data_IF_079873313136
#
_entry.id   IF_079873313136
#
_cell.length_a   1.000
_cell.length_b   1.000
_cell.length_c   1.000
_cell.angle_alpha   90.00
_cell.angle_beta   90.00
_cell.angle_gamma   90.00
#
_symmetry.space_group_name_H-M   'P 1'
#
loop_
_entity.id
_entity.type
_entity.pdbx_description
1 polymer ?
#
# COMPACT_ATOMS: atom_id res chain seq x y z
N UNK A 1 -0.98 -11.52 -25.23
CA UNK A 1 -0.78 -12.38 -24.04
C UNK A 1 0.97 -11.76 -23.76
N UNK A 2 0.97 -12.08 -22.75
CA UNK A 2 2.80 -11.66 -22.58
C UNK A 2 3.14 -12.84 -21.19
N UNK A 3 4.62 -13.04 -21.63
CA UNK A 3 4.99 -14.23 -20.85
C UNK A 3 5.97 -13.08 -19.97
N UNK A 4 6.35 -13.73 -18.99
CA UNK A 4 7.16 -13.01 -17.72
C UNK A 4 7.55 -13.95 -16.56
N UNK A 5 8.47 -13.10 -15.60
CA UNK A 5 9.25 -14.28 -14.81
C UNK A 5 7.55 -14.88 -13.81
N UNK A 6 7.01 -14.20 -13.60
CA UNK A 6 5.44 -14.50 -12.68
C UNK A 6 4.89 -15.30 -13.35
N UNK A 7 4.93 -15.77 -15.15
CA UNK A 7 3.91 -16.48 -15.56
C UNK A 7 3.49 -15.86 -16.81
N UNK A 8 1.97 -16.02 -17.42
CA UNK A 8 1.54 -15.87 -18.30
C UNK A 8 0.02 -14.78 -17.91
N UNK A 9 0.39 -13.76 -18.55
CA UNK A 9 -0.88 -12.75 -18.18
C UNK A 9 -1.56 -12.13 -19.57
N UNK A 10 -3.02 -12.23 -19.21
CA UNK A 10 -3.46 -11.99 -20.60
C UNK A 10 -3.78 -10.44 -20.94
N UNK A 11 -3.94 -10.26 -21.83
CA UNK A 11 -3.72 -8.60 -22.42
C UNK A 11 -5.05 -8.39 -23.42
N UNK A 12 -5.37 -7.48 -23.19
CA UNK A 12 -6.15 -6.47 -24.67
C UNK A 12 -4.59 -6.26 -26.03
N UNK A 13 -4.95 -6.24 -26.93
CA UNK A 13 -3.88 -5.99 -27.99
C UNK A 13 -3.08 -5.22 -27.42
N UNK A 14 -1.58 -5.77 -27.67
CA UNK A 14 -0.80 -5.18 -26.86
C UNK A 14 -0.12 -4.14 -28.21
N UNK A 15 0.10 -3.29 -27.57
CA UNK A 15 1.58 -2.53 -28.63
C UNK A 15 2.74 -2.38 -28.33
N UNK A 16 3.37 -1.95 -29.28
CA UNK A 16 5.06 -2.12 -29.33
C UNK A 16 5.77 -2.19 -28.09
N UNK A 17 5.55 -1.07 -26.96
CA UNK A 17 6.12 -1.01 -25.86
C UNK A 17 4.83 -1.53 -24.63
N UNK A 18 5.16 -2.25 -23.15
CA UNK A 18 4.38 -2.75 -22.70
C UNK A 18 4.91 -2.67 -21.00
N UNK A 19 4.14 -1.76 -20.06
CA UNK A 19 4.23 -1.90 -18.94
C UNK A 19 3.45 -3.32 -18.04
N UNK A 20 4.15 -4.65 -17.12
CA UNK A 20 3.72 -4.91 -16.35
C UNK A 20 3.54 -4.43 -15.03
N UNK A 21 2.56 -4.15 -14.42
CA UNK A 21 2.46 -3.77 -13.01
C UNK A 21 1.79 -5.07 -12.43
N UNK A 22 2.93 -5.42 -11.75
CA UNK A 22 2.90 -6.28 -10.39
C UNK A 22 2.07 -5.88 -8.86
N UNK A 23 0.81 -6.26 -8.66
CA UNK A 23 0.51 -5.58 -7.47
C UNK A 23 -0.42 -6.80 -6.72
N UNK A 24 0.58 -7.70 -5.93
CA UNK A 24 -0.17 -9.00 -5.43
C UNK A 24 -1.37 -8.64 -4.23
N UNK A 25 -2.11 -10.03 -4.62
CA UNK A 25 -3.07 -9.38 -3.91
C UNK A 25 -3.89 -8.59 -4.10
N UNK A 26 -3.63 -7.41 -4.66
CA UNK A 26 -4.71 -6.33 -5.60
C UNK A 26 -5.84 -7.33 -6.72
N UNK A 27 -6.12 -7.95 -6.56
CA UNK A 27 -7.01 -8.79 -7.64
C UNK A 27 -8.39 -8.16 -8.00
N UNK A 28 -8.39 -8.13 -9.05
CA UNK A 28 -9.64 -7.34 -10.21
C UNK A 28 -9.19 -5.23 -9.68
N UNK A 29 -8.29 -5.08 -9.05
CA UNK A 29 -7.81 -3.31 -8.99
C UNK A 29 -7.97 -3.02 -10.62
N UNK A 30 -8.55 -2.08 -11.20
CA UNK A 30 -8.08 -1.24 -12.28
C UNK A 30 -7.16 -0.50 -12.17
N UNK A 31 -6.20 -0.56 -13.52
CA UNK A 31 -5.53 0.50 -13.87
C UNK A 31 -5.96 2.14 -14.58
N UNK A 32 -6.01 3.18 -13.44
CA UNK A 32 -6.14 4.44 -13.83
C UNK A 32 -5.94 4.67 -15.38
N UNK A 33 -7.05 5.44 -16.16
CA UNK A 33 -6.78 5.40 -17.63
C UNK A 33 -6.60 4.84 -18.73
N UNK A 34 -6.67 3.00 -17.96
CA UNK A 34 -6.67 1.83 -18.54
C UNK A 34 -8.11 1.43 -19.12
N UNK A 35 -8.71 1.62 -19.72
CA UNK A 35 -10.28 0.88 -19.61
C UNK A 35 -10.24 -0.31 -19.85
N UNK A 36 -10.75 -1.44 -19.01
CA UNK A 36 -10.92 -2.72 -18.94
C UNK A 36 -9.52 -3.53 -18.91
N UNK A 37 -8.74 -2.63 -18.10
CA UNK A 37 -7.11 -3.25 -17.71
C UNK A 37 -7.30 -3.45 -16.31
N UNK A 38 -7.29 -4.75 -15.64
CA UNK A 38 -7.39 -5.49 -14.29
C UNK A 38 -6.17 -6.00 -13.74
N UNK A 39 -5.82 -6.25 -12.42
CA UNK A 39 -4.90 -7.23 -12.09
C UNK A 39 -5.32 -8.25 -11.90
N UNK A 40 -4.67 -9.45 -12.88
CA UNK A 40 -5.32 -10.73 -12.58
C UNK A 40 -5.10 -11.63 -11.13
N UNK A 41 -5.52 -12.57 -11.43
CA UNK A 41 -5.58 -13.20 -9.97
C UNK A 41 -4.13 -13.88 -9.77
N UNK A 42 -3.04 -13.68 -10.59
CA UNK A 42 -1.77 -13.96 -10.25
C UNK A 42 -0.84 -12.83 -9.64
N UNK A 43 -1.79 -11.47 -9.30
CA UNK A 43 -1.17 -10.33 -9.14
C UNK A 43 -0.76 -9.49 -10.16
N UNK A 44 -0.92 -9.39 -11.68
CA UNK A 44 -0.25 -9.32 -12.30
C UNK A 44 -1.57 -8.31 -13.35
N UNK A 45 -0.95 -6.90 -14.25
CA UNK A 45 -1.51 -6.62 -15.32
C UNK A 45 -0.71 -6.16 -16.59
N UNK A 46 -1.25 -5.88 -18.01
CA UNK A 46 -0.52 -5.53 -18.63
C UNK A 46 -1.18 -4.13 -19.20
N UNK A 47 -0.49 -3.07 -19.35
CA UNK A 47 -0.92 -1.85 -19.67
C UNK A 47 0.00 -1.78 -21.27
N UNK A 48 -0.89 -1.69 -22.17
CA UNK A 48 -0.36 -1.94 -23.83
C UNK A 48 -0.17 -0.69 -24.43
N UNK A 49 -0.45 0.27 -23.68
CA UNK A 49 0.05 1.64 -24.34
C UNK A 49 1.10 2.78 -23.36
N UNK A 50 2.75 2.30 -23.88
CA UNK A 50 3.93 3.25 -22.92
C UNK A 50 4.66 3.76 -24.13
N UNK A 51 4.78 5.17 -24.36
CA UNK A 51 5.09 5.85 -25.04
C UNK A 51 6.83 5.80 -24.80
N UNK A 52 7.90 5.15 -25.66
CA UNK A 52 9.23 5.23 -25.36
C UNK A 52 9.55 6.26 -25.23
N UNK A 53 10.81 6.43 -24.33
CA UNK A 53 11.56 7.82 -24.39
C UNK A 53 10.82 9.28 -23.21
N UNK A 54 9.38 8.61 -22.77
CA UNK A 54 8.95 9.41 -22.19
C UNK A 54 8.61 8.86 -20.84
N UNK A 55 8.17 9.92 -19.46
CA UNK A 55 7.78 9.66 -18.55
C UNK A 55 6.14 8.87 -18.97
N UNK A 56 5.65 7.10 -18.19
CA UNK A 56 4.83 6.91 -18.25
C UNK A 56 4.19 6.37 -16.79
N UNK A 57 3.08 6.99 -16.27
CA UNK A 57 2.63 6.86 -15.05
C UNK A 57 1.58 5.79 -14.93
N UNK A 58 1.68 4.65 -14.27
CA UNK A 58 1.24 3.58 -14.35
C UNK A 58 0.29 4.14 -12.88
N UNK A 59 -0.69 4.07 -12.74
CA UNK A 59 -1.76 4.28 -11.57
C UNK A 59 -2.70 2.82 -11.20
N UNK A 60 -2.68 2.47 -10.14
CA UNK A 60 -3.88 1.62 -9.59
C UNK A 60 -4.94 2.25 -9.58
N UNK A 61 -6.31 2.24 -9.57
CA UNK A 61 -7.59 3.28 -9.27
C UNK A 61 -7.68 2.90 -7.47
N UNK A 62 -7.93 3.66 -6.87
CA UNK A 62 -7.95 2.94 -5.31
C UNK A 62 -9.11 3.33 -5.29
N UNK A 63 -10.36 3.26 -6.40
CA UNK A 63 -11.78 3.07 -5.78
C UNK A 63 -12.25 1.82 -5.92
N UNK A 64 -11.47 0.99 -6.82
CA UNK A 64 -11.53 -0.81 -6.65
C UNK A 64 -10.80 -1.02 -5.37
N UNK A 65 -10.49 -0.58 -4.52
CA UNK A 65 -9.70 -0.97 -3.40
C UNK A 65 -10.80 -1.05 -2.13
N UNK A 66 -10.69 -2.64 -1.76
CA UNK A 66 -11.72 -3.01 -0.67
C UNK A 66 -10.86 -2.29 0.16
N UNK A 67 -11.63 -2.61 1.49
CA UNK A 67 -11.54 -2.48 3.26
C UNK A 67 -10.51 -2.85 3.55
N UNK A 68 -9.60 -3.82 3.35
CA UNK A 68 -8.35 -4.77 3.82
C UNK A 68 -7.62 -4.27 2.99
N UNK A 69 -7.69 -3.56 1.52
CA UNK A 69 -6.47 -3.70 0.69
C UNK A 69 -5.74 -2.28 0.92
N UNK A 70 -4.16 -2.06 1.07
CA UNK A 70 -3.73 -0.42 1.38
C UNK A 70 -2.76 -0.84 0.60
N UNK A 71 -2.32 -0.18 -0.25
CA UNK A 71 -1.04 0.24 -1.38
C UNK A 71 -0.61 1.86 -1.05
N UNK A 72 0.43 1.60 -0.29
CA UNK A 72 1.00 2.73 -0.27
C UNK A 72 1.38 3.83 -1.37
N UNK A 73 1.31 3.23 -1.95
CA UNK A 73 2.49 4.12 -3.41
C UNK A 73 1.06 3.24 -4.71
N UNK A 74 0.56 3.68 -4.63
CA UNK A 74 -0.57 3.32 -5.64
C UNK A 74 -0.52 3.89 -7.19
N UNK A 75 1.00 4.85 -7.42
CA UNK A 75 1.42 5.48 -8.97
C UNK A 75 2.52 4.68 -8.56
N UNK A 76 3.07 4.31 -10.15
CA UNK A 76 4.54 4.39 -10.23
C UNK A 76 5.26 4.69 -11.54
N UNK A 77 6.20 5.36 -11.43
CA UNK A 77 6.27 6.16 -13.39
C UNK A 77 7.47 4.81 -14.02
N UNK A 78 7.21 4.96 -15.52
CA UNK A 78 8.40 4.39 -15.81
C UNK A 78 8.85 4.43 -17.32
N UNK A 79 9.78 4.71 -17.68
CA UNK A 79 10.71 5.55 -18.81
C UNK A 79 11.29 4.25 -19.93
N UNK A 80 10.28 3.69 -20.41
CA UNK A 80 10.58 2.42 -21.48
C UNK A 80 11.34 2.98 -22.75
N UNK A 81 12.55 2.31 -23.22
CA UNK A 81 13.08 2.56 -24.62
C UNK A 81 11.62 1.75 -25.80
N UNK A 82 12.20 2.39 -26.70
CA UNK A 82 11.21 1.52 -28.18
C UNK A 82 11.64 -0.06 -27.77
N UNK A 83 10.62 -0.66 -27.83
CA UNK A 83 10.45 -1.96 -27.78
C UNK A 83 10.90 -2.57 -26.32
N UNK A 84 10.49 -1.59 -25.43
CA UNK A 84 10.82 -2.49 -23.92
C UNK A 84 9.64 -2.88 -23.03
N UNK A 85 9.51 -4.35 -23.00
CA UNK A 85 9.05 -4.82 -21.56
C UNK A 85 9.55 -4.27 -20.40
N UNK A 86 8.38 -3.12 -19.37
CA UNK A 86 9.16 -2.29 -18.65
C UNK A 86 8.29 -3.62 -16.96
N UNK A 87 8.93 -3.13 -16.03
CA UNK A 87 7.77 -3.98 -14.58
C UNK A 87 7.53 -2.65 -13.85
N UNK A 88 6.69 -2.62 -13.30
CA UNK A 88 6.44 -1.95 -12.49
C UNK A 88 6.17 -2.44 -11.15
N UNK A 89 6.63 -2.22 -9.87
CA UNK A 89 5.68 -2.65 -8.23
C UNK A 89 4.99 -2.52 -7.73
N UNK A 90 4.16 -2.77 -7.38
CA UNK A 90 3.56 -2.26 -6.31
C UNK A 90 3.23 -2.38 -4.98
N UNK A 91 3.76 -2.31 -3.89
CA UNK A 91 3.68 -2.77 -2.60
C UNK A 91 2.44 -2.66 -1.98
N UNK A 92 1.47 -3.50 -1.67
CA UNK A 92 0.24 -4.35 -1.46
C UNK A 92 0.21 -5.24 -0.59
N UNK A 93 -0.83 -4.16 0.62
CA UNK A 93 -0.82 -4.93 2.11
C UNK A 93 -2.00 -5.48 2.46
N UNK A 94 -2.56 -6.60 2.59
CA UNK A 94 -3.88 -7.06 2.53
C UNK A 94 -3.93 -7.14 4.43
N UNK A 95 -4.75 -6.76 4.60
CA UNK A 95 -5.42 -6.69 6.31
C UNK A 95 -5.83 -5.05 6.82
N UNK A 96 -5.70 -4.94 7.72
CA UNK A 96 -6.83 -3.39 8.56
C UNK A 96 -5.76 -2.36 8.57
N UNK A 97 -5.90 -1.13 8.10
CA UNK A 97 -5.25 -0.10 8.12
C UNK A 97 -5.33 0.71 9.29
N UNK A 98 -4.75 0.93 10.12
CA UNK A 98 -4.96 1.47 11.83
C UNK A 98 -4.32 2.68 12.16
N UNK A 99 -4.75 3.37 12.69
CA UNK A 99 -3.63 4.64 12.90
C UNK A 99 -3.84 4.21 14.68
N UNK A 100 -2.64 3.87 15.28
CA UNK A 100 -2.32 3.59 16.92
C UNK A 100 -1.79 5.11 17.79
N UNK A 101 -2.24 5.33 18.69
CA UNK A 101 -1.46 6.45 19.57
C UNK A 101 -1.16 5.41 20.50
N UNK A 102 0.36 5.41 20.59
CA UNK A 102 1.47 4.67 21.40
C UNK A 102 2.67 5.49 22.24
N UNK A 103 2.84 4.81 23.32
CA UNK A 103 4.00 5.29 24.28
C UNK A 103 4.80 4.29 24.75
N UNK A 104 5.81 4.41 24.85
CA UNK A 104 7.12 3.68 25.52
C UNK A 104 6.75 2.95 26.76
N UNK A 105 7.56 2.12 27.01
CA UNK A 105 7.99 1.97 28.72
C UNK A 105 7.44 2.81 29.52
N UNK A 106 8.55 3.93 29.36
CA UNK A 106 8.98 5.14 30.16
C UNK A 106 7.65 6.21 30.13
N UNK A 107 6.74 6.20 29.75
CA UNK A 107 5.51 7.00 29.08
C UNK A 107 6.09 7.89 28.18
N UNK A 108 7.55 7.96 27.53
CA UNK A 108 7.55 8.69 26.49
C UNK A 108 7.30 8.43 25.09
N UNK A 109 7.21 9.51 23.74
CA UNK A 109 6.68 8.97 22.71
C UNK A 109 7.84 8.56 22.01
N UNK A 110 7.00 7.37 21.08
CA UNK A 110 8.19 6.98 20.10
C UNK A 110 9.12 7.92 19.13
N UNK A 111 9.93 7.95 18.90
CA UNK A 111 10.95 9.44 17.73
C UNK A 111 10.14 9.23 16.62
N UNK A 112 9.73 9.89 16.01
CA UNK A 112 9.63 10.08 14.81
C UNK A 112 10.29 9.59 13.59
N UNK A 113 9.74 9.12 12.52
CA UNK A 113 10.67 7.99 11.89
C UNK A 113 11.13 6.01 12.22
N UNK A 114 10.47 6.09 13.65
CA UNK A 114 10.46 5.06 13.62
C UNK A 114 9.58 3.89 12.89
N UNK A 115 10.02 2.67 12.68
CA UNK A 115 9.83 1.80 11.37
C UNK A 115 8.80 0.60 12.33
N UNK A 116 7.66 0.35 11.62
CA UNK A 116 6.73 -0.83 12.88
C UNK A 116 7.19 -2.06 11.58
N UNK A 117 7.56 -3.29 12.63
CA UNK A 117 7.67 -4.59 11.59
C UNK A 117 6.69 -5.65 12.07
N UNK A 118 5.98 -6.25 11.00
CA UNK A 118 5.05 -7.62 11.47
C UNK A 118 5.93 -8.75 12.07
N UNK A 119 5.45 -9.92 12.15
CA UNK A 119 6.31 -10.83 12.52
C UNK A 119 6.96 -11.62 11.35
N UNK A 120 6.50 -11.08 10.03
CA UNK A 120 6.96 -11.95 8.82
C UNK A 120 8.30 -10.51 8.12
N UNK A 121 8.65 -9.59 8.88
CA UNK A 121 10.19 -8.94 9.15
C UNK A 121 9.58 -7.72 7.95
N UNK A 122 8.17 -7.62 7.67
CA UNK A 122 8.24 -6.29 6.55
C UNK A 122 7.96 -5.26 7.23
N UNK A 123 8.31 -3.75 6.51
CA UNK A 123 7.68 -2.87 7.51
C UNK A 123 7.26 -2.33 6.64
N UNK A 124 5.91 -1.76 7.62
CA UNK A 124 4.13 -1.49 6.71
C UNK A 124 3.80 -0.56 7.64
N UNK A 125 4.74 0.32 8.16
CA UNK A 125 4.14 1.51 9.15
C UNK A 125 5.43 2.39 9.78
N UNK A 126 4.66 3.81 9.97
CA UNK A 126 5.89 4.58 10.00
C UNK A 126 4.92 5.56 11.57
N UNK A 127 5.91 5.66 12.29
CA UNK A 127 5.65 6.66 13.72
C UNK A 127 5.51 8.24 12.77
N UNK A 128 4.84 9.00 13.06
CA UNK A 128 4.70 10.59 12.92
C UNK A 128 4.77 10.98 14.25
N UNK A 129 4.54 12.15 14.22
CA UNK A 129 5.24 13.46 15.64
C UNK A 129 3.60 12.72 16.68
N UNK A 130 4.16 13.09 17.87
CA UNK A 130 2.88 12.83 18.52
C UNK A 130 2.85 11.34 18.98
N UNK A 131 3.68 10.48 18.56
CA UNK A 131 3.47 9.35 19.01
C UNK A 131 2.32 8.44 18.06
N UNK A 132 1.97 9.01 17.24
CA UNK A 132 0.72 8.23 15.99
C UNK A 132 1.35 7.67 15.11
N UNK A 133 0.73 6.54 14.64
CA UNK A 133 1.57 5.48 14.22
C UNK A 133 0.25 4.82 13.31
N UNK A 134 0.79 5.23 12.08
CA UNK A 134 -0.18 4.16 11.02
C UNK A 134 0.66 3.32 10.52
N UNK A 135 -0.07 2.39 10.45
CA UNK A 135 0.30 1.09 10.16
C UNK A 135 -0.76 -0.05 9.00
N UNK A 136 -0.56 -0.23 7.94
CA UNK A 136 -1.49 -1.20 7.27
C UNK A 136 -0.89 -2.24 6.74
N UNK A 137 -2.42 -3.19 6.64
CA UNK A 137 -2.26 -4.41 6.48
C UNK A 137 -1.95 -5.18 7.46
N UNK A 138 -2.63 -4.58 8.80
CA UNK A 138 -2.57 -5.15 10.34
C UNK A 138 -3.27 -6.30 9.99
N UNK A 139 -2.99 -8.11 10.74
CA UNK A 139 -4.03 -9.06 11.12
C UNK A 139 -4.70 -8.29 12.49
N UNK A 140 -5.97 -9.08 12.46
CA UNK A 140 -6.36 -8.89 13.86
C UNK A 140 -5.43 -9.75 15.36
N UNK A 141 -5.11 -8.52 16.65
CA UNK A 141 -4.46 -9.52 17.10
C UNK A 141 -2.93 -9.70 17.33
N UNK A 142 -2.15 -9.10 15.91
CA UNK A 142 -1.28 -9.10 15.47
C UNK A 142 -0.47 -8.43 16.46
N UNK A 143 0.95 -9.06 16.71
CA UNK A 143 1.90 -7.78 17.21
C UNK A 143 3.18 -7.36 16.33
N UNK A 144 3.40 -6.18 16.79
CA UNK A 144 4.09 -5.17 15.59
C UNK A 144 5.26 -5.20 17.10
N UNK A 145 6.48 -5.31 16.13
CA UNK A 145 7.82 -4.70 16.67
C UNK A 145 7.78 -3.07 15.84
N UNK A 146 8.88 -2.30 16.67
CA UNK A 146 8.89 -0.93 16.84
C UNK A 146 10.37 -0.55 17.05
N UNK A 147 11.08 -0.62 15.75
CA UNK A 147 12.68 -0.51 15.94
C UNK A 147 12.79 1.24 15.29
N UNK A 148 14.34 1.52 16.19
CA UNK A 148 14.42 3.07 15.76
C UNK A 148 15.70 3.12 16.37
N UNK A 149 16.96 3.78 15.75
CA UNK A 149 18.02 3.67 15.84
C UNK A 149 18.49 2.79 15.60
N UNK A 150 20.11 2.17 16.23
CA UNK A 150 20.10 0.97 16.25
C UNK A 150 20.28 0.32 17.66
N UNK A 151 19.02 0.60 18.05
CA UNK A 151 18.71 -0.01 19.60
C UNK A 151 17.66 -1.47 19.15
N UNK A 152 18.20 -2.54 20.04
CA UNK A 152 16.87 -3.77 19.84
C UNK A 152 15.76 -3.48 20.08
N UNK A 153 15.01 -4.18 19.30
CA UNK A 153 13.27 -3.91 19.09
C UNK A 153 12.88 -3.82 20.26
N UNK A 154 12.06 -2.56 20.68
CA UNK A 154 11.16 -2.76 21.54
C UNK A 154 9.64 -3.04 21.57
N UNK A 155 8.96 -3.61 22.39
CA UNK A 155 7.92 -4.21 22.23
C UNK A 155 6.91 -2.99 22.89
N UNK A 156 5.38 -2.68 21.99
CA UNK A 156 4.91 -2.06 22.46
C UNK A 156 3.41 -2.59 23.47
N UNK A 157 2.82 -1.62 24.34
CA UNK A 157 1.79 -2.01 24.65
C UNK A 157 0.96 -1.38 24.05
N UNK A 158 -0.36 -2.22 22.79
CA UNK A 158 -1.22 -1.26 22.52
C UNK A 158 -2.20 -0.56 23.99
N UNK A 159 -2.72 0.23 23.55
CA UNK A 159 -4.02 1.01 24.26
C UNK A 159 -5.15 1.01 23.57
N UNK A 160 -6.13 0.53 24.23
CA UNK A 160 -7.52 0.37 23.42
C UNK A 160 -7.80 1.93 22.39
N UNK A 161 -7.98 1.79 21.02
CA UNK A 161 -8.12 2.98 20.36
C UNK A 161 -9.60 3.53 21.10
N UNK A 162 -9.31 5.17 21.45
CA UNK A 162 -10.34 5.85 21.76
C UNK A 162 -11.05 6.33 20.37
N UNK A 163 -12.51 5.86 20.71
CA UNK A 163 -13.53 6.06 19.51
C UNK A 163 -13.43 8.22 19.68
N UNK A 164 -13.29 8.80 18.96
CA UNK A 164 -13.97 10.17 19.08
C UNK A 164 -14.70 10.41 19.91
N UNK A 165 -15.14 11.28 20.66
CA UNK A 165 -15.86 11.64 21.09
C UNK A 165 -17.43 12.10 20.06
N UNK A 166 -18.53 11.36 20.38
CA UNK A 166 -19.87 11.88 19.27
C UNK A 166 -20.11 12.94 19.82
N UNK A 167 -20.38 13.67 18.31
CA UNK A 167 -20.88 15.11 18.63
C UNK A 167 -22.36 14.58 19.38
N UNK A 168 -22.64 15.13 20.39
CA UNK A 168 -23.82 15.80 21.41
C UNK A 168 -24.64 16.33 20.75
N UNK A 169 -25.44 16.53 20.49
CA UNK A 169 -26.60 17.63 21.11
C UNK A 169 -26.73 19.11 20.78
N UNK A 170 -26.95 19.96 19.54
CA UNK A 170 -27.19 21.18 19.89
C UNK A 170 -28.79 21.30 19.55
N UNK A 171 -29.34 21.26 20.98
CA UNK A 171 -30.58 21.86 21.40
C UNK A 171 -30.94 23.33 20.65
N UNK A 172 -32.35 23.61 20.06
CA UNK A 172 -33.11 24.63 20.75
C UNK A 172 -33.18 26.05 19.44
N UNK A 173 -34.12 26.32 18.86
CA UNK A 173 -35.19 27.31 18.72
C UNK A 173 -35.05 27.87 17.09
N UNK A 174 -35.82 27.76 16.16
CA UNK A 174 -36.81 29.04 16.01
C UNK A 174 -37.66 28.84 15.27
#
# INVERSE_FOLDING_TARGET
MVAHRGGVTLSQTAGLNLCAGEAKDAQGVGIENQTGVRIDPFGYAVVPQSVPYRVNSVALNPQDFDAFLDVPNAVADTVPTRGAITRVRFDTFRGYSVLIHTTLADGSYPPLGAELYRASGISNGLVGPGGEVYVSGVDSGEKLQMKWGETPPAKLRNHPARTAPGASAGDGLA
#
